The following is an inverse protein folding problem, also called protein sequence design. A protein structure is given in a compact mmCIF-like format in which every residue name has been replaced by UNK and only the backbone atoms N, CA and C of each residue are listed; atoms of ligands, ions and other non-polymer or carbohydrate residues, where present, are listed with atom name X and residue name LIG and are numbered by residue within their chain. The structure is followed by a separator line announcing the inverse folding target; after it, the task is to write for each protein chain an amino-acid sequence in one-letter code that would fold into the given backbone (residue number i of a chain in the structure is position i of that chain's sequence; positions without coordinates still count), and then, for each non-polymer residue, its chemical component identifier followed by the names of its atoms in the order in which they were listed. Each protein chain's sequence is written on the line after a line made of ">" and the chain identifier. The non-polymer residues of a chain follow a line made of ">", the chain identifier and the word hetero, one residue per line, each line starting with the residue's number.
data_IF_402443979300
#
_entry.id   IF_402443979300
#
_cell.length_a   1.000
_cell.length_b   1.000
_cell.length_c   1.000
_cell.angle_alpha   90.00
_cell.angle_beta   90.00
_cell.angle_gamma   90.00
#
_symmetry.space_group_name_H-M   'P 1'
#
loop_
_entity.id
_entity.type
_entity.pdbx_description
1 polymer ?
#
# COMPACT_ATOMS: atom_id res chain seq x y z
N UNK A 1 -18.05 -9.16 2.29
CA UNK A 1 -18.03 -7.64 2.53
C UNK A 1 -18.52 -7.07 1.02
N UNK A 2 -19.69 -6.90 1.31
CA UNK A 2 -21.06 -7.02 0.11
C UNK A 2 -21.18 -5.45 -0.43
N UNK A 3 -21.02 -4.94 0.44
CA UNK A 3 -21.30 -2.94 -0.30
C UNK A 3 -20.17 -2.29 0.42
N UNK A 4 -20.56 -0.87 0.03
CA UNK A 4 -19.39 -0.12 0.11
C UNK A 4 -19.36 0.73 1.78
N UNK A 5 -20.59 0.01 2.48
CA UNK A 5 -20.94 0.84 3.74
C UNK A 5 -19.99 0.01 4.74
N UNK A 6 -19.68 -1.75 4.24
CA UNK A 6 -19.04 -2.78 5.10
C UNK A 6 -17.23 -2.40 5.18
N UNK A 7 -17.02 -2.02 3.43
CA UNK A 7 -15.74 -1.52 3.30
C UNK A 7 -15.30 -0.28 4.14
N UNK A 8 -15.89 0.70 4.40
CA UNK A 8 -15.73 1.88 5.46
C UNK A 8 -15.52 1.59 6.12
N UNK A 9 -16.71 0.49 7.08
CA UNK A 9 -16.34 0.05 8.46
C UNK A 9 -15.20 -0.69 8.45
N UNK A 10 -14.85 -1.21 7.97
CA UNK A 10 -13.52 -1.60 8.43
C UNK A 10 -12.35 -0.77 7.74
N UNK A 11 -12.25 -0.10 7.04
CA UNK A 11 -11.35 1.33 6.97
C UNK A 11 -11.44 1.95 8.17
N UNK A 12 -12.66 2.32 9.01
CA UNK A 12 -12.50 2.82 9.98
C UNK A 12 -11.64 2.09 11.12
N UNK A 13 -12.03 0.35 11.19
CA UNK A 13 -11.80 0.04 12.01
C UNK A 13 -10.02 -0.56 12.11
N UNK A 14 -9.59 -0.34 10.61
CA UNK A 14 -7.99 -0.08 10.25
C UNK A 14 -7.72 0.77 11.02
N UNK A 15 -8.00 1.90 10.57
CA UNK A 15 -7.85 3.20 11.23
C UNK A 15 -7.66 3.35 13.17
N UNK A 16 -8.19 2.59 13.74
CA UNK A 16 -8.61 2.87 15.26
C UNK A 16 -7.44 2.03 15.40
N UNK A 17 -6.91 0.95 15.07
CA UNK A 17 -5.59 0.23 15.06
C UNK A 17 -4.33 0.65 14.61
N UNK A 18 -4.46 1.76 13.89
CA UNK A 18 -3.10 2.19 13.51
C UNK A 18 -2.47 2.80 14.55
N UNK A 19 -0.98 2.03 14.55
CA UNK A 19 -0.26 2.77 15.86
C UNK A 19 -0.11 4.52 15.50
N UNK A 20 -0.29 5.38 16.40
CA UNK A 20 -0.49 6.58 15.93
C UNK A 20 1.09 6.88 16.75
N UNK A 21 2.24 7.10 16.81
CA UNK A 21 3.29 7.90 17.29
C UNK A 21 2.77 9.46 16.97
N UNK A 22 2.78 9.78 17.77
CA UNK A 22 2.68 11.67 17.77
C UNK A 22 3.81 12.32 17.50
N UNK A 23 4.10 13.16 16.50
CA UNK A 23 4.84 14.04 16.32
C UNK A 23 4.84 15.32 16.32
N UNK A 24 5.69 16.52 16.95
CA UNK A 24 5.79 17.74 16.91
C UNK A 24 5.46 18.64 15.59
N UNK A 25 5.59 17.46 14.36
CA UNK A 25 5.82 18.17 13.15
C UNK A 25 4.48 17.84 12.14
N UNK A 26 3.75 16.72 12.98
CA UNK A 26 2.58 15.94 11.86
C UNK A 26 1.99 15.30 13.16
N UNK A 27 0.64 15.86 13.74
CA UNK A 27 -0.09 14.87 14.34
C UNK A 27 -0.86 14.04 14.11
N UNK A 28 -0.99 13.36 13.15
CA UNK A 28 -1.64 12.17 12.47
C UNK A 28 -0.84 11.21 11.91
N UNK A 29 -0.26 11.61 11.06
CA UNK A 29 0.23 10.04 9.95
C UNK A 29 1.26 9.59 9.43
N UNK A 30 2.50 10.31 10.12
CA UNK A 30 3.84 10.63 9.64
C UNK A 30 4.63 9.35 10.01
N UNK A 31 4.28 8.35 10.51
CA UNK A 31 4.98 6.73 11.36
C UNK A 31 5.00 6.12 10.99
N UNK A 32 4.34 5.54 9.99
CA UNK A 32 4.24 4.12 9.01
C UNK A 32 3.15 4.21 8.03
N UNK A 33 4.24 3.44 7.03
CA UNK A 33 2.95 3.02 5.92
C UNK A 33 1.54 1.80 5.61
N UNK A 34 1.12 2.33 5.18
CA UNK A 34 -0.39 1.42 5.28
C UNK A 34 -0.73 1.15 3.98
N UNK A 35 -0.96 -0.46 3.62
CA UNK A 35 -1.54 -1.25 2.60
C UNK A 35 -2.95 -1.32 3.19
N UNK A 36 -4.00 -0.67 2.09
CA UNK A 36 -5.04 -1.49 2.20
C UNK A 36 -5.28 -2.20 1.12
N UNK A 37 -5.38 -3.55 1.74
CA UNK A 37 -5.88 -4.19 -0.06
C UNK A 37 -7.29 -4.97 -0.10
N UNK A 38 -7.70 -4.52 -1.36
CA UNK A 38 -9.34 -5.26 -1.38
C UNK A 38 -9.12 -6.19 -2.72
N UNK A 39 -9.50 -7.28 -2.71
CA UNK A 39 -9.56 -8.52 -3.24
C UNK A 39 -10.75 -8.44 -4.04
N UNK A 40 -11.26 -8.00 -5.44
CA UNK A 40 -12.75 -7.92 -5.48
C UNK A 40 -13.07 -9.18 -6.53
N UNK A 41 -13.95 -9.71 -6.25
CA UNK A 41 -14.40 -11.14 -6.84
C UNK A 41 -16.03 -10.88 -7.89
N UNK A 42 -16.04 -10.87 -8.93
CA UNK A 42 -17.48 -10.56 -9.27
C UNK A 42 -17.32 -11.35 -10.76
N UNK A 43 -18.68 -11.79 -10.80
CA UNK A 43 -19.36 -12.64 -11.68
C UNK A 43 -20.35 -11.82 -12.34
N UNK A 44 -20.61 -12.44 -13.92
CA UNK A 44 -21.75 -12.00 -14.87
C UNK A 44 -22.93 -12.19 -13.90
N UNK A 45 -23.50 -11.70 -14.20
CA UNK A 45 -25.25 -11.85 -13.41
C UNK A 45 -26.18 -12.50 -14.99
N UNK A 46 -25.64 -13.56 -16.17
CA UNK A 46 -25.99 -13.72 -16.84
C UNK A 46 -27.40 -14.85 -16.30
N UNK A 47 -28.03 -14.23 -16.47
CA UNK A 47 -29.51 -15.55 -16.62
C UNK A 47 -29.61 -15.67 -17.76
N UNK A 48 -29.48 -16.35 -18.37
CA UNK A 48 -29.64 -16.42 -20.15
C UNK A 48 -30.13 -18.25 -20.36
N UNK A 49 -31.35 -18.51 -19.85
CA UNK A 49 -31.95 -20.10 -19.61
C UNK A 49 -31.68 -20.36 -20.72
N UNK A 50 -31.85 -20.13 -21.70
CA UNK A 50 -31.89 -20.23 -23.09
C UNK A 50 -30.72 -20.56 -24.05
N UNK A 51 -29.47 -20.45 -23.93
CA UNK A 51 -28.60 -21.07 -24.20
C UNK A 51 -27.77 -22.16 -23.49
N UNK A 52 -27.50 -23.40 -24.12
CA UNK A 52 -26.53 -24.44 -23.20
C UNK A 52 -25.16 -23.99 -23.69
N UNK A 53 -24.19 -23.97 -22.50
CA UNK A 53 -23.14 -24.45 -22.08
C UNK A 53 -22.48 -23.22 -23.34
N UNK A 54 -22.82 -21.62 -22.27
CA UNK A 54 -21.40 -20.59 -22.90
C UNK A 54 -20.88 -20.03 -21.56
N UNK A 55 -20.07 -19.72 -22.15
CA UNK A 55 -18.47 -19.51 -20.89
C UNK A 55 -18.68 -18.20 -19.71
N UNK A 56 -19.58 -18.33 -19.42
CA UNK A 56 -20.54 -17.41 -18.02
C UNK A 56 -20.30 -17.86 -16.57
N UNK A 57 -19.25 -18.52 -16.05
CA UNK A 57 -18.91 -18.65 -14.98
C UNK A 57 -18.06 -18.40 -14.64
N UNK A 58 -17.24 -17.59 -15.61
CA UNK A 58 -16.01 -16.88 -14.98
C UNK A 58 -15.92 -15.81 -14.16
N UNK A 59 -14.96 -16.25 -12.94
CA UNK A 59 -14.67 -15.10 -11.95
C UNK A 59 -14.21 -14.57 -12.02
N UNK A 60 -14.14 -13.15 -12.28
CA UNK A 60 -13.11 -11.74 -12.64
C UNK A 60 -12.87 -11.24 -11.32
N UNK A 61 -11.52 -12.04 -10.84
CA UNK A 61 -10.67 -11.29 -9.33
C UNK A 61 -10.28 -10.38 -10.23
N UNK A 62 -10.14 -8.83 -8.90
CA UNK A 62 -9.08 -7.76 -9.49
C UNK A 62 -8.81 -7.74 -8.05
N UNK A 63 -7.83 -6.55 -7.79
CA UNK A 63 -6.92 -6.57 -6.55
C UNK A 63 -6.57 -5.34 -6.41
N UNK A 64 -7.20 -4.47 -5.55
CA UNK A 64 -6.94 -2.58 -5.77
C UNK A 64 -6.24 -2.51 -3.94
N UNK A 65 -5.01 -2.02 -3.83
CA UNK A 65 -3.98 -1.81 -3.02
C UNK A 65 -4.38 0.35 -2.72
N UNK A 66 -4.79 0.53 -1.99
CA UNK A 66 -4.99 1.76 -1.16
C UNK A 66 -3.49 1.80 -0.26
N UNK A 67 -2.86 3.04 -1.11
CA UNK A 67 -1.36 3.01 -0.01
C UNK A 67 -1.22 3.85 0.47
N UNK A 68 -1.19 4.31 2.12
CA UNK A 68 -0.67 5.43 2.46
C UNK A 68 0.24 5.68 2.24
N UNK A 69 1.70 6.41 2.34
CA UNK A 69 3.09 6.42 2.54
C UNK A 69 3.09 7.37 3.79
N UNK A 70 4.10 6.91 4.95
CA UNK A 70 4.82 7.87 5.70
C UNK A 70 5.48 9.33 5.40
N UNK A 71 5.84 10.06 6.09
CA UNK A 71 6.28 11.17 5.16
C UNK A 71 7.67 11.19 5.27
N UNK A 72 8.39 11.41 4.01
CA UNK A 72 10.06 11.75 3.73
C UNK A 72 10.94 12.80 4.26
N UNK A 73 10.66 13.54 5.36
CA UNK A 73 10.76 14.81 5.76
C UNK A 73 12.74 14.18 6.69
N UNK A 74 13.40 15.56 6.44
CA UNK A 74 14.53 15.84 6.59
C UNK A 74 14.15 15.47 8.52
N UNK A 75 15.00 14.30 8.83
CA UNK A 75 14.89 13.94 10.32
C UNK A 75 15.85 15.17 11.23
N UNK A 76 16.89 15.29 10.44
CA UNK A 76 17.58 16.82 11.19
C UNK A 76 17.12 17.90 11.47
N UNK A 77 15.58 17.89 10.73
CA UNK A 77 14.58 19.35 11.21
C UNK A 77 13.74 18.95 12.49
N UNK A 78 13.17 17.72 12.65
CA UNK A 78 12.31 17.30 13.46
C UNK A 78 13.00 17.45 14.64
N UNK A 79 14.05 17.63 15.12
CA UNK A 79 14.28 17.44 16.35
C UNK A 79 14.63 16.17 17.34
N UNK A 80 13.85 15.29 16.61
CA UNK A 80 13.94 13.70 17.07
C UNK A 80 14.82 12.69 17.35
N UNK A 81 14.93 12.39 18.81
CA UNK A 81 16.20 11.62 19.59
C UNK A 81 15.53 10.80 19.54
N UNK A 82 16.56 9.56 20.19
CA UNK A 82 16.28 7.83 20.66
C UNK A 82 15.69 7.62 19.74
N UNK A 83 14.23 6.73 20.24
CA UNK A 83 13.16 6.13 19.77
C UNK A 83 12.67 6.36 18.07
N UNK A 84 12.40 7.86 18.78
CA UNK A 84 12.06 8.71 17.39
C UNK A 84 12.97 8.81 16.09
N UNK A 85 14.15 8.90 16.29
CA UNK A 85 15.15 9.03 15.52
C UNK A 85 15.52 7.56 14.76
N UNK A 86 15.08 6.40 15.68
CA UNK A 86 15.29 5.17 15.18
C UNK A 86 14.21 4.73 13.82
N UNK A 87 13.06 5.62 14.47
CA UNK A 87 11.78 4.87 13.49
C UNK A 87 11.98 5.83 12.12
N UNK A 88 12.07 7.38 12.34
CA UNK A 88 12.23 8.11 11.07
C UNK A 88 13.57 7.63 10.32
N UNK A 89 14.26 6.75 10.52
CA UNK A 89 15.85 6.37 9.67
C UNK A 89 15.05 5.24 8.68
N UNK A 90 14.09 4.33 9.38
CA UNK A 90 13.44 3.24 8.91
C UNK A 90 12.77 3.81 7.97
N UNK A 91 11.88 4.46 8.38
CA UNK A 91 10.76 5.31 7.26
C UNK A 91 11.46 5.75 6.03
N UNK A 92 12.08 7.20 6.13
CA UNK A 92 13.09 7.18 5.30
C UNK A 92 13.86 6.39 4.49
N UNK A 93 14.60 5.28 5.19
CA UNK A 93 14.82 4.28 4.93
C UNK A 93 13.79 3.30 3.26
N UNK A 94 12.78 3.23 4.10
CA UNK A 94 11.75 2.49 3.25
C UNK A 94 11.32 2.97 2.13
N UNK A 95 11.24 4.25 1.70
CA UNK A 95 10.88 5.29 1.12
C UNK A 95 12.10 5.48 -0.34
N UNK A 96 13.46 5.56 0.70
CA UNK A 96 14.66 5.93 -0.33
C UNK A 96 14.77 4.57 -1.58
N UNK A 97 14.20 3.39 -0.91
CA UNK A 97 14.48 2.35 -1.75
C UNK A 97 13.10 2.09 -2.81
N UNK A 98 11.95 2.62 -2.07
CA UNK A 98 11.03 2.47 -2.65
C UNK A 98 11.18 3.35 -4.28
N UNK A 99 11.91 4.52 -4.15
CA UNK A 99 12.65 5.85 -4.92
C UNK A 99 13.37 4.82 -6.28
N UNK A 100 14.27 4.12 -5.24
CA UNK A 100 15.23 2.88 -5.93
C UNK A 100 14.80 2.44 -7.09
N UNK A 101 13.67 1.64 -6.78
CA UNK A 101 13.44 0.62 -7.34
C UNK A 101 12.50 1.37 -8.52
N UNK A 102 11.60 2.33 -8.30
CA UNK A 102 11.00 3.17 -9.22
C UNK A 102 11.84 3.77 -10.46
N UNK A 103 13.27 4.33 -9.91
CA UNK A 103 14.21 5.03 -11.24
C UNK A 103 14.60 3.78 -11.74
N UNK A 104 14.80 2.32 -11.05
CA UNK A 104 15.99 1.05 -11.89
C UNK A 104 14.31 0.73 -12.65
N UNK A 105 13.29 0.53 -12.72
CA UNK A 105 12.63 0.06 -13.40
C UNK A 105 11.95 1.08 -14.21
N UNK A 106 11.99 2.90 -14.07
CA UNK A 106 12.46 3.46 -15.55
C UNK A 106 13.41 3.46 -16.46
N UNK A 107 14.36 3.13 -16.24
CA UNK A 107 15.56 2.59 -16.85
C UNK A 107 14.86 1.75 -18.35
N UNK A 108 16.07 1.91 -19.47
CA UNK A 108 15.63 0.97 -20.54
C UNK A 108 15.78 -0.94 -19.83
N UNK A 109 15.00 -1.44 -20.82
CA UNK A 109 15.34 -2.96 -20.79
C UNK A 109 16.67 -3.55 -20.90
N UNK A 110 17.89 -2.47 -21.39
CA UNK A 110 19.31 -2.96 -21.79
C UNK A 110 20.16 -2.63 -20.34
N UNK A 111 19.54 -1.64 -19.71
CA UNK A 111 20.34 -1.36 -18.61
C UNK A 111 19.62 -1.67 -17.31
N UNK A 112 19.06 -2.21 -17.34
CA UNK A 112 17.86 -2.96 -16.00
C UNK A 112 18.81 -4.00 -15.68
N UNK A 113 19.34 -3.46 -14.17
CA UNK A 113 20.45 -4.10 -13.54
C UNK A 113 19.29 -5.61 -12.53
N UNK A 114 19.70 -5.68 -11.46
CA UNK A 114 19.04 -6.15 -10.20
C UNK A 114 17.85 -4.74 -9.71
N UNK A 115 16.58 -5.32 -9.59
CA UNK A 115 15.98 -4.39 -9.22
C UNK A 115 15.70 -4.54 -7.56
N UNK A 116 16.03 -3.75 -6.50
CA UNK A 116 16.45 -4.23 -5.10
C UNK A 116 14.78 -4.26 -4.16
N UNK A 117 13.89 -5.24 -4.84
CA UNK A 117 12.82 -5.24 -4.13
C UNK A 117 12.74 -5.66 -2.24
N UNK A 118 13.96 -6.52 -2.31
CA UNK A 118 14.21 -7.55 -1.37
C UNK A 118 14.67 -6.20 0.02
N UNK A 119 14.97 -5.00 0.00
CA UNK A 119 15.89 -4.03 0.53
C UNK A 119 14.66 -3.63 1.63
N UNK A 120 13.26 -3.68 1.34
CA UNK A 120 12.30 -2.92 2.23
C UNK A 120 11.67 -3.79 1.95
N UNK A 121 10.57 -3.71 3.02
CA UNK A 121 9.43 -4.81 3.22
C UNK A 121 8.08 -3.96 2.38
N UNK A 122 8.37 -2.77 1.99
CA UNK A 122 7.24 -1.92 1.33
C UNK A 122 7.06 -2.19 -0.13
N UNK A 123 9.04 -2.91 -0.29
CA UNK A 123 8.74 -3.19 -2.41
C UNK A 123 8.56 -4.20 -2.38
N UNK A 124 8.34 -5.26 -1.51
CA UNK A 124 7.49 -6.68 -1.84
C UNK A 124 6.53 -7.02 -1.87
#
# INVERSE_FOLDING_TARGET
>A
VNNAEQVHKLLEAGEVNRHFGETNMNVRSSRSHTIFRMVIESKSKEIDSSKGYSSSDAIRVSVLNLVDLAGSERIAKTGADGVRLKEGKHINKSLMVLGNVINKLSEGARQRGHIPYRDSKLTR
#
